data_IF_513775098978
#
_entry.id   IF_513775098978
#
_cell.length_a   1.000
_cell.length_b   1.000
_cell.length_c   1.000
_cell.angle_alpha   90.00
_cell.angle_beta   90.00
_cell.angle_gamma   90.00
#
_symmetry.space_group_name_H-M   'P 1'
#
loop_
_entity.id
_entity.type
_entity.pdbx_description
1 polymer ?
#
# COMPACT_ATOMS: atom_id res chain seq x y z
N UNK A 1 38.74 7.65 52.16
CA UNK A 1 39.26 7.49 50.55
C UNK A 1 37.64 8.20 50.02
N UNK A 2 37.42 8.71 49.24
CA UNK A 2 35.72 9.30 49.26
C UNK A 2 35.34 8.49 48.51
N UNK A 3 34.16 7.86 49.18
CA UNK A 3 33.79 7.30 48.59
C UNK A 3 32.33 7.77 47.51
N UNK A 4 32.27 9.09 48.42
CA UNK A 4 31.34 10.07 47.44
C UNK A 4 31.72 10.48 45.72
N UNK A 5 33.00 10.61 45.75
CA UNK A 5 33.91 10.98 44.60
C UNK A 5 33.76 9.40 43.70
N UNK A 6 34.00 8.68 44.46
CA UNK A 6 33.97 6.90 43.54
C UNK A 6 32.37 6.77 42.78
N UNK A 7 31.27 6.77 43.56
CA UNK A 7 30.05 6.78 43.08
C UNK A 7 29.79 8.19 42.26
N UNK A 8 30.20 9.23 41.96
CA UNK A 8 29.65 10.35 41.14
C UNK A 8 30.48 9.92 39.81
N UNK A 9 31.70 9.28 40.10
CA UNK A 9 32.61 9.04 38.64
C UNK A 9 31.46 7.84 38.00
N UNK A 10 31.47 6.98 38.83
CA UNK A 10 30.37 5.92 38.42
C UNK A 10 29.36 6.16 38.20
N UNK A 11 28.55 7.08 38.76
CA UNK A 11 27.08 7.86 38.06
C UNK A 11 27.68 8.53 36.56
N UNK A 12 28.56 9.03 36.55
CA UNK A 12 28.66 10.02 35.31
C UNK A 12 29.15 9.38 34.13
N UNK A 13 29.98 8.08 34.35
CA UNK A 13 30.32 7.28 33.46
C UNK A 13 29.20 5.93 32.81
N UNK A 14 28.23 5.76 33.84
CA UNK A 14 27.00 4.83 33.46
C UNK A 14 25.87 5.83 32.61
N UNK A 15 25.64 7.33 32.77
CA UNK A 15 25.14 7.76 32.09
C UNK A 15 26.20 8.55 30.69
N UNK A 16 27.27 8.74 30.82
CA UNK A 16 28.07 8.76 29.38
C UNK A 16 27.72 7.94 28.49
N UNK A 17 28.06 6.54 29.09
CA UNK A 17 27.95 4.96 28.25
C UNK A 17 26.23 4.76 27.86
N UNK A 18 25.30 5.05 28.60
CA UNK A 18 24.13 4.56 28.17
C UNK A 18 23.76 5.74 26.97
N UNK A 19 24.14 7.17 26.80
CA UNK A 19 23.09 8.03 26.12
C UNK A 19 23.66 7.51 24.63
N UNK A 20 24.69 6.43 24.32
CA UNK A 20 24.88 6.05 22.56
C UNK A 20 23.98 4.87 22.69
N UNK A 21 23.23 4.53 23.42
CA UNK A 21 22.51 3.18 23.44
C UNK A 21 21.06 3.22 22.84
N UNK A 22 20.63 4.44 23.44
CA UNK A 22 19.29 5.36 22.93
C UNK A 22 19.02 5.68 21.82
N UNK A 23 20.06 6.27 21.27
CA UNK A 23 20.19 6.64 19.93
C UNK A 23 19.92 5.89 18.67
N UNK A 24 20.38 4.81 19.05
CA UNK A 24 20.24 3.41 17.91
C UNK A 24 18.97 2.92 18.35
N UNK A 25 18.14 3.89 18.07
CA UNK A 25 16.89 3.04 17.37
C UNK A 25 16.90 2.39 16.13
N UNK A 26 17.10 0.88 16.54
CA UNK A 26 16.61 0.11 15.28
C UNK A 26 15.82 0.18 14.28
N UNK A 27 15.60 1.01 13.53
CA UNK A 27 14.94 1.59 12.12
C UNK A 27 14.03 -0.31 12.07
N UNK A 28 13.03 -0.02 12.65
CA UNK A 28 12.29 -1.24 12.57
C UNK A 28 11.46 -1.12 11.30
N UNK A 29 12.00 -2.11 10.52
CA UNK A 29 11.54 -1.70 8.85
C UNK A 29 10.33 -2.04 8.79
N UNK A 30 9.28 -1.30 9.21
CA UNK A 30 8.16 -1.62 8.16
C UNK A 30 7.44 -2.17 7.25
N UNK A 31 7.15 -3.14 7.29
CA UNK A 31 6.48 -3.36 5.88
C UNK A 31 5.35 -2.98 5.59
N UNK A 32 4.93 -2.25 4.53
CA UNK A 32 3.54 -1.50 4.34
C UNK A 32 3.41 -2.04 2.69
N UNK A 33 1.66 -1.85 2.59
CA UNK A 33 1.59 -2.15 1.20
C UNK A 33 1.93 -1.17 0.49
N UNK A 34 2.16 -1.17 -0.91
CA UNK A 34 2.67 -0.41 -1.76
C UNK A 34 1.92 -1.04 -3.27
N UNK A 35 1.81 0.22 -3.76
CA UNK A 35 1.11 -0.03 -5.32
C UNK A 35 1.98 0.37 -6.25
N UNK A 36 2.43 -0.61 -7.11
CA UNK A 36 3.85 -0.04 -8.50
C UNK A 36 3.40 -0.21 -9.88
N UNK A 37 3.14 0.78 -9.93
CA UNK A 37 2.65 0.94 -10.98
C UNK A 37 4.16 0.55 -12.25
N UNK A 38 3.76 0.12 -13.53
CA UNK A 38 4.70 -0.17 -14.51
C UNK A 38 4.52 0.60 -16.08
N UNK A 39 5.03 0.58 -16.37
CA UNK A 39 4.69 1.43 -18.00
C UNK A 39 4.27 0.07 -18.22
N UNK A 40 3.24 0.77 -19.61
CA UNK A 40 2.66 -0.66 -20.27
C UNK A 40 3.21 -1.42 -21.37
N UNK A 41 2.90 -2.76 -21.06
CA UNK A 41 3.64 -3.93 -21.55
C UNK A 41 2.69 -4.10 -22.91
N UNK A 42 2.85 -3.65 -24.42
CA UNK A 42 2.49 -4.08 -25.81
C UNK A 42 2.19 -5.54 -26.19
N UNK A 43 1.64 -6.32 -25.17
CA UNK A 43 1.25 -7.67 -26.04
C UNK A 43 0.02 -7.84 -26.37
N UNK A 44 -0.62 -8.22 -27.81
CA UNK A 44 -1.93 -8.01 -28.61
C UNK A 44 -3.24 -8.36 -27.53
N UNK A 45 -4.21 -8.14 -27.68
CA UNK A 45 -5.71 -8.42 -26.89
C UNK A 45 -5.90 -9.49 -28.30
N UNK A 46 -6.36 -11.09 -27.41
CA UNK A 46 -7.49 -11.90 -27.73
C UNK A 46 -8.28 -12.31 -26.19
N UNK A 47 -9.18 -12.82 -26.97
CA UNK A 47 -9.89 -13.28 -24.98
C UNK A 47 -9.70 -14.54 -24.24
N UNK A 48 -8.65 -15.65 -25.91
CA UNK A 48 -8.36 -16.83 -25.16
C UNK A 48 -7.17 -16.65 -24.36
N UNK A 49 -6.52 -15.45 -25.01
CA UNK A 49 -5.01 -15.24 -24.55
C UNK A 49 -5.20 -14.47 -23.39
N UNK A 50 -6.09 -13.67 -23.38
CA UNK A 50 -6.70 -13.03 -21.83
C UNK A 50 -6.33 -14.01 -20.45
N UNK A 51 -6.50 -14.85 -20.59
CA UNK A 51 -6.23 -15.99 -19.30
C UNK A 51 -4.96 -16.50 -18.90
N UNK A 52 -4.23 -16.82 -20.51
CA UNK A 52 -3.08 -17.33 -20.78
C UNK A 52 -1.90 -15.92 -20.43
N UNK A 53 -2.49 -14.87 -20.83
CA UNK A 53 -1.31 -13.39 -20.25
C UNK A 53 -1.77 -12.58 -18.77
N UNK A 54 -2.87 -13.34 -18.33
CA UNK A 54 -2.89 -12.85 -17.21
C UNK A 54 -2.36 -13.72 -16.11
N UNK A 55 -1.90 -14.93 -16.48
CA UNK A 55 -1.15 -15.71 -15.66
C UNK A 55 0.38 -15.46 -16.25
N UNK A 56 0.71 -15.13 -17.53
CA UNK A 56 2.27 -14.87 -18.22
C UNK A 56 2.34 -13.39 -17.07
N UNK A 57 1.34 -12.77 -17.06
CA UNK A 57 1.63 -11.09 -16.86
C UNK A 57 1.79 -11.36 -15.21
N UNK A 58 1.23 -12.01 -14.71
CA UNK A 58 1.23 -12.32 -12.90
C UNK A 58 2.63 -13.07 -12.98
N UNK A 59 2.78 -13.89 -13.64
CA UNK A 59 4.36 -14.26 -13.18
C UNK A 59 5.45 -13.71 -13.59
N UNK A 60 5.00 -12.75 -14.84
CA UNK A 60 6.38 -11.40 -15.08
C UNK A 60 6.40 -10.64 -14.04
N UNK A 61 5.16 -9.58 -13.21
CA UNK A 61 5.10 -9.30 -12.32
C UNK A 61 6.01 -9.75 -11.01
N UNK A 62 5.46 -11.21 -10.85
CA UNK A 62 6.75 -11.79 -9.99
C UNK A 62 8.10 -11.63 -10.19
N UNK A 63 8.43 -12.07 -11.53
CA UNK A 63 9.78 -12.15 -12.13
C UNK A 63 10.52 -10.67 -11.83
N UNK A 64 9.94 -9.38 -12.35
CA UNK A 64 9.94 -7.93 -12.05
C UNK A 64 10.24 -7.80 -10.31
N UNK A 65 9.67 -8.39 -9.53
CA UNK A 65 9.33 -8.07 -7.84
C UNK A 65 10.76 -9.17 -7.37
N UNK A 66 10.84 -9.89 -7.99
CA UNK A 66 12.30 -11.07 -7.46
C UNK A 66 13.29 -10.45 -7.92
N UNK A 67 13.50 -9.42 -9.48
CA UNK A 67 14.50 -9.10 -9.79
C UNK A 67 14.92 -7.67 -8.73
N UNK A 68 13.90 -6.78 -8.62
CA UNK A 68 13.96 -5.54 -8.10
C UNK A 68 14.02 -5.18 -6.71
N UNK A 69 14.01 -6.41 -5.81
CA UNK A 69 14.09 -6.53 -4.38
C UNK A 69 15.19 -7.63 -3.61
N UNK A 70 16.04 -7.09 -2.81
CA UNK A 70 16.63 -8.05 -2.26
C UNK A 70 15.92 -8.78 -1.15
N UNK A 71 15.93 -10.15 -1.40
CA UNK A 71 15.32 -10.58 -0.91
C UNK A 71 15.86 -11.75 0.26
N UNK A 72 15.50 -12.00 1.49
CA UNK A 72 16.07 -12.39 2.53
C UNK A 72 15.79 -13.88 2.16
N UNK A 73 16.22 -15.05 2.30
CA UNK A 73 16.20 -16.63 2.24
C UNK A 73 14.85 -17.05 2.62
N UNK A 74 14.25 -16.39 3.52
CA UNK A 74 13.42 -17.16 4.20
C UNK A 74 11.89 -16.05 3.83
N UNK A 75 12.19 -15.12 2.63
CA UNK A 75 10.74 -14.52 2.25
C UNK A 75 10.30 -14.76 1.15
N UNK A 76 9.95 -15.52 0.38
CA UNK A 76 9.91 -15.50 -1.29
C UNK A 76 8.97 -14.38 -1.33
N UNK A 77 9.47 -14.32 -2.58
CA UNK A 77 8.79 -12.98 -3.26
C UNK A 77 6.92 -13.41 -3.57
N UNK A 78 6.37 -13.95 -4.09
CA UNK A 78 5.16 -14.53 -3.61
C UNK A 78 4.39 -14.44 -2.60
N UNK A 79 5.21 -14.52 -1.24
CA UNK A 79 4.62 -14.30 -0.24
C UNK A 79 4.02 -12.70 -0.27
N UNK A 80 4.63 -11.81 -0.77
CA UNK A 80 4.79 -10.63 -0.35
C UNK A 80 3.67 -9.63 -1.57
N UNK A 81 3.91 -10.59 -2.91
CA UNK A 81 2.89 -10.44 -3.93
C UNK A 81 0.96 -10.21 -3.49
N UNK A 82 1.09 -9.01 -3.13
CA UNK A 82 -0.75 -9.09 -2.94
C UNK A 82 -1.85 -8.88 -4.10
N UNK A 83 -1.28 -8.40 -5.15
CA UNK A 83 -2.28 -8.33 -6.46
C UNK A 83 -1.25 -7.80 -7.29
N UNK A 84 -2.01 -8.24 -8.23
CA UNK A 84 -1.81 -7.89 -9.91
C UNK A 84 -2.66 -7.24 -10.68
N UNK A 85 -2.05 -6.25 -11.08
CA UNK A 85 -3.04 -5.29 -11.86
C UNK A 85 -2.50 -5.40 -13.71
N UNK A 86 -4.00 -5.64 -13.81
CA UNK A 86 -3.64 -5.97 -15.76
C UNK A 86 -4.65 -5.10 -16.74
N UNK A 87 -5.48 -4.25 -16.07
CA UNK A 87 -6.60 -4.22 -16.97
C UNK A 87 -6.94 -2.71 -17.13
N UNK A 88 -6.74 -2.13 -16.32
CA UNK A 88 -6.58 -0.37 -15.73
C UNK A 88 -5.20 -0.24 -16.09
N UNK A 89 -4.48 -0.62 -15.39
CA UNK A 89 -2.91 -0.22 -15.80
C UNK A 89 -2.02 -1.51 -15.40
N UNK A 90 -0.91 -1.59 -15.85
CA UNK A 90 0.10 -2.61 -15.42
C UNK A 90 0.82 -2.38 -14.32
N UNK A 91 0.95 -3.31 -13.28
CA UNK A 91 1.13 -2.94 -11.96
C UNK A 91 1.31 -4.40 -10.78
N UNK A 92 1.40 -3.92 -10.04
CA UNK A 92 0.90 -4.62 -8.58
C UNK A 92 1.30 -4.37 -7.46
N UNK A 93 0.47 -4.78 -6.43
CA UNK A 93 0.27 -4.50 -4.90
C UNK A 93 1.72 -5.52 -4.50
N UNK A 94 2.13 -4.82 -3.63
CA UNK A 94 3.19 -5.46 -3.04
C UNK A 94 3.56 -4.99 -1.01
N UNK A 95 4.04 -6.37 -0.57
CA UNK A 95 4.53 -5.54 1.25
C UNK A 95 5.92 -5.00 0.46
N UNK A 96 6.45 -4.09 0.90
CA UNK A 96 7.67 -3.64 0.91
C UNK A 96 7.71 -2.85 2.13
N UNK A 97 9.10 -3.06 2.95
CA UNK A 97 10.10 -1.84 3.51
C UNK A 97 10.01 -0.73 3.19
N UNK A 98 10.23 0.94 3.52
CA UNK A 98 10.17 1.56 3.13
C UNK A 98 11.49 1.82 1.94
N UNK A 99 12.27 1.22 2.44
CA UNK A 99 13.64 1.26 1.98
C UNK A 99 13.53 0.59 0.40
N UNK A 100 12.98 -0.65 0.23
CA UNK A 100 12.53 -1.25 -0.96
C UNK A 100 11.91 -0.29 -1.88
N UNK A 101 10.77 0.27 -1.21
CA UNK A 101 9.92 0.93 -2.39
C UNK A 101 10.58 1.68 -2.58
N UNK A 102 11.62 2.77 -1.96
CA UNK A 102 12.63 3.83 -2.64
C UNK A 102 13.47 3.04 -3.46
N UNK A 103 14.36 2.08 -3.45
CA UNK A 103 14.94 1.41 -5.08
C UNK A 103 13.64 0.58 -6.08
N UNK A 104 12.62 0.46 -5.86
CA UNK A 104 11.51 0.50 -7.01
C UNK A 104 11.64 1.60 -7.47
N UNK A 105 11.05 2.67 -6.54
CA UNK A 105 11.43 4.39 -7.30
C UNK A 105 12.41 4.61 -8.53
N UNK A 106 13.53 4.32 -7.60
CA UNK A 106 14.39 4.51 -9.23
C UNK A 106 14.58 3.23 -10.60
N UNK A 107 13.80 2.68 -10.24
CA UNK A 107 14.30 1.32 -11.59
C UNK A 107 13.71 1.65 -12.58
N UNK A 108 14.18 1.71 -13.84
CA UNK A 108 14.20 2.16 -15.31
C UNK A 108 12.66 0.92 -15.68
N UNK A 109 11.56 1.35 -15.60
CA UNK A 109 10.12 0.61 -15.96
C UNK A 109 9.33 0.67 -14.66
N UNK A 110 9.59 1.77 -14.29
CA UNK A 110 8.64 1.98 -12.66
C UNK A 110 8.27 3.43 -13.41
N UNK A 111 6.46 3.36 -13.42
CA UNK A 111 6.11 4.92 -13.70
C UNK A 111 5.93 5.49 -12.49
N UNK A 112 5.37 4.25 -11.18
CA UNK A 112 5.10 5.27 -10.20
C UNK A 112 5.20 4.13 -9.03
N UNK A 113 5.47 4.81 -7.70
CA UNK A 113 5.72 3.68 -6.26
C UNK A 113 4.38 4.48 -5.66
N UNK A 114 3.54 4.22 -4.84
CA UNK A 114 2.75 5.29 -4.16
C UNK A 114 2.25 3.83 -2.39
N UNK A 115 2.37 3.98 -1.70
CA UNK A 115 2.03 3.63 -0.47
C UNK A 115 0.34 3.30 -0.70
N UNK A 116 -0.27 2.54 -0.27
CA UNK A 116 -1.43 2.05 -0.48
C UNK A 116 -1.76 2.44 0.53
N UNK A 117 -3.50 3.10 0.94
CA UNK A 117 -3.82 4.15 1.86
C UNK A 117 -5.36 4.02 1.87
N UNK A 118 -5.94 3.80 2.63
CA UNK A 118 -7.35 4.01 2.74
C UNK A 118 -7.97 5.00 2.94
N UNK A 119 -8.64 5.34 1.41
CA UNK A 119 -9.05 6.71 1.50
C UNK A 119 -10.75 7.07 1.64
N UNK A 120 -10.86 7.67 2.82
CA UNK A 120 -12.32 8.04 2.98
C UNK A 120 -12.82 8.30 1.81
N UNK A 121 -14.03 7.17 1.85
CA UNK A 121 -14.74 7.00 0.54
C UNK A 121 -15.97 9.14 0.55
N UNK A 122 -15.86 9.53 0.30
CA UNK A 122 -16.46 10.77 0.25
C UNK A 122 -17.70 10.32 -0.38
N UNK A 123 -19.05 10.19 0.12
CA UNK A 123 -20.30 10.12 -0.56
C UNK A 123 -20.81 10.99 -1.54
N UNK A 124 -20.38 10.53 -3.04
CA UNK A 124 -21.13 11.35 -4.06
C UNK A 124 -22.86 11.31 -3.68
N UNK A 125 -23.20 12.71 -3.39
CA UNK A 125 -24.82 12.50 -3.68
C UNK A 125 -24.31 13.11 -5.25
N UNK A 126 -25.00 12.09 -5.77
CA UNK A 126 -24.79 11.89 -7.25
C UNK A 126 -24.73 13.24 -7.68
N UNK A 127 -26.58 13.33 -7.49
CA UNK A 127 -26.98 14.90 -8.22
C UNK A 127 -26.32 16.18 -7.63
N UNK A 128 -25.99 15.96 -6.47
CA UNK A 128 -24.48 17.34 -5.97
C UNK A 128 -23.36 16.97 -6.84
N UNK A 129 -22.72 15.92 -6.98
CA UNK A 129 -21.61 15.49 -7.34
C UNK A 129 -21.21 16.50 -9.17
N UNK A 130 -22.68 16.11 -9.73
CA UNK A 130 -23.15 16.37 -11.27
C UNK A 130 -23.27 18.17 -11.18
N UNK A 131 -23.73 18.88 -10.01
CA UNK A 131 -24.00 20.58 -10.34
C UNK A 131 -25.27 20.16 -10.57
N UNK A 132 -26.36 19.05 -10.19
CA UNK A 132 -27.35 19.39 -10.77
C UNK A 132 -28.27 20.24 -9.21
N UNK A 133 -29.31 21.51 -9.42
CA UNK A 133 -29.92 21.52 -8.55
C UNK A 133 -31.33 20.92 -8.26
N UNK A 134 -31.55 20.84 -7.14
CA UNK A 134 -32.92 20.68 -6.59
C UNK A 134 -34.05 21.16 -6.93
N UNK A 135 -34.48 20.02 -8.34
CA UNK A 135 -35.63 20.48 -8.88
C UNK A 135 -36.77 19.52 -8.85
N UNK A 136 -37.85 19.36 -7.98
CA UNK A 136 -38.81 19.00 -7.60
C UNK A 136 -39.90 18.09 -9.08
N UNK A 137 -39.62 18.87 -9.83
CA UNK A 137 -39.89 18.03 -11.43
C UNK A 137 -38.74 18.08 -12.33
N UNK A 138 -38.64 16.56 -12.74
CA UNK A 138 -37.43 15.69 -13.32
C UNK A 138 -37.34 14.63 -12.98
N UNK A 139 -36.62 13.71 -13.54
CA UNK A 139 -36.59 12.47 -14.05
C UNK A 139 -35.54 11.98 -12.50
N UNK A 140 -34.89 12.78 -12.28
CA UNK A 140 -34.17 13.21 -11.06
C UNK A 140 -35.37 12.75 -9.35
N UNK A 141 -36.05 14.03 -10.13
CA UNK A 141 -37.06 14.31 -8.47
C UNK A 141 -37.72 12.08 -8.49
N UNK A 142 -38.16 12.02 -9.47
CA UNK A 142 -38.81 10.65 -9.76
C UNK A 142 -38.12 8.93 -9.38
N UNK A 143 -36.58 9.21 -9.29
CA UNK A 143 -35.64 8.11 -9.01
C UNK A 143 -35.59 8.79 -7.36
N UNK A 144 -36.21 9.56 -6.90
CA UNK A 144 -35.80 9.98 -5.42
C UNK A 144 -34.45 10.21 -4.93
N UNK A 145 -34.07 10.90 -6.04
CA UNK A 145 -32.54 11.57 -6.22
C UNK A 145 -31.11 10.62 -5.86
N UNK A 146 -31.62 9.07 -6.28
CA UNK A 146 -30.75 8.09 -5.99
C UNK A 146 -30.30 7.39 -4.34
N UNK A 147 -32.32 7.96 -3.41
CA UNK A 147 -32.16 7.39 -1.98
C UNK A 147 -32.14 6.10 -2.23
N UNK A 148 -31.23 5.77 -1.83
CA UNK A 148 -31.42 4.14 -1.67
C UNK A 148 -29.95 3.75 -1.85
N UNK A 149 -29.05 3.67 -2.69
CA UNK A 149 -27.96 3.59 -3.21
C UNK A 149 -26.56 3.93 -2.44
N UNK A 150 -27.04 4.16 -1.11
CA UNK A 150 -25.93 4.46 -0.08
C UNK A 150 -25.26 2.74 0.70
N UNK A 151 -24.40 2.81 0.26
CA UNK A 151 -23.82 1.42 0.84
C UNK A 151 -23.42 2.49 2.66
N UNK A 152 -24.60 2.73 3.38
CA UNK A 152 -24.22 3.53 4.74
C UNK A 152 -24.66 2.02 5.41
N UNK A 153 -22.87 2.51 6.14
CA UNK A 153 -22.23 2.15 7.31
C UNK A 153 -22.09 0.30 7.64
N UNK A 154 -20.64 -0.11 7.19
CA UNK A 154 -20.20 -1.04 7.99
C UNK A 154 -20.99 -1.45 9.56
N UNK A 155 -22.16 -2.64 9.43
CA UNK A 155 -22.17 -3.12 10.31
C UNK A 155 -21.20 -4.37 10.79
N UNK A 156 -21.02 -4.24 12.00
CA UNK A 156 -20.35 -5.23 12.73
C UNK A 156 -20.70 -6.31 11.99
N UNK A 157 -19.53 -7.76 11.84
CA UNK A 157 -19.71 -8.82 11.50
C UNK A 157 -19.99 -9.36 12.84
N UNK A 158 -20.98 -9.35 13.02
CA UNK A 158 -21.05 -10.77 14.26
C UNK A 158 -20.89 -11.92 14.04
N UNK A 159 -19.78 -12.41 14.08
CA UNK A 159 -19.22 -13.97 14.18
C UNK A 159 -20.45 -14.68 14.92
N UNK A 160 -20.64 -15.57 13.69
CA UNK A 160 -21.70 -16.78 13.80
C UNK A 160 -20.94 -18.28 14.38
N UNK A 161 -21.53 -18.37 15.53
CA UNK A 161 -21.59 -19.79 16.38
C UNK A 161 -22.55 -20.68 15.73
#
# INVERSE_FOLDING_TARGET
MDVTRVLLVCHSLFWLLLLPAVVLGAAAETMQTYIVQLHPHDEGDSGEAMLSASKSKHDWHLSFLERSVAWEQEKRPSSRLLYSYHTVFDGFAAQLADGEAAVLRALPGVASVRADRRVELHTTYSYRFLGLNFCPIGAWARSGYGHGTTASRAAPIKARQ
#
